data_IF_683098163335
#
_entry.id   IF_683098163335
#
_cell.length_a   1.000
_cell.length_b   1.000
_cell.length_c   1.000
_cell.angle_alpha   90.00
_cell.angle_beta   90.00
_cell.angle_gamma   90.00
#
_symmetry.space_group_name_H-M   'P 1'
#
loop_
_entity.id
_entity.type
_entity.pdbx_description
1 polymer ?
#
# COMPACT_ATOMS: atom_id res chain seq x y z
N UNK A 1 -7.42 -7.02 -5.11
CA UNK A 1 -6.27 -6.01 -5.28
C UNK A 1 -6.83 -4.86 -6.45
N UNK A 2 -7.28 -3.51 -5.28
CA UNK A 2 -7.53 -2.37 -6.36
C UNK A 2 -6.66 -1.69 -6.55
N UNK A 3 -6.12 -0.48 -7.53
CA UNK A 3 -5.31 0.16 -7.39
C UNK A 3 -5.70 1.46 -8.29
N UNK A 4 -5.29 2.61 -8.30
CA UNK A 4 -5.23 3.60 -8.93
C UNK A 4 -4.02 4.31 -8.98
N UNK A 5 -3.24 4.72 -10.41
CA UNK A 5 -2.63 5.70 -10.18
C UNK A 5 -3.39 7.15 -10.94
N UNK A 6 -2.16 7.93 -9.96
CA UNK A 6 -2.26 9.10 -9.98
C UNK A 6 -1.61 10.64 -10.59
N UNK A 7 -2.23 11.36 -10.74
CA UNK A 7 -1.10 12.38 -11.94
C UNK A 7 -0.61 12.71 -10.84
N UNK A 8 0.82 12.98 -11.42
CA UNK A 8 2.18 13.59 -10.57
C UNK A 8 1.76 15.27 -10.88
N UNK A 9 2.38 15.44 -9.76
CA UNK A 9 1.86 17.07 -9.48
C UNK A 9 3.17 17.91 -10.43
N UNK A 10 2.91 18.72 -10.88
CA UNK A 10 3.85 19.67 -11.95
C UNK A 10 5.40 19.73 -11.34
N UNK A 11 6.00 19.34 -12.48
CA UNK A 11 7.61 19.59 -11.96
C UNK A 11 8.00 18.42 -11.65
N UNK A 12 7.40 17.59 -11.56
CA UNK A 12 7.59 15.83 -11.56
C UNK A 12 8.88 15.69 -12.40
N UNK A 13 9.60 14.54 -12.45
CA UNK A 13 10.36 13.54 -13.34
C UNK A 13 9.43 13.42 -14.55
N UNK A 14 9.07 13.27 -15.83
CA UNK A 14 8.89 12.28 -16.51
C UNK A 14 8.37 10.73 -16.31
N UNK A 15 9.30 10.27 -15.76
CA UNK A 15 9.62 8.64 -15.51
C UNK A 15 8.77 8.79 -14.00
N UNK A 16 7.77 9.73 -13.14
CA UNK A 16 7.34 9.48 -12.17
C UNK A 16 5.88 9.03 -12.55
N UNK A 17 5.75 7.88 -11.37
CA UNK A 17 5.09 7.25 -11.06
C UNK A 17 4.30 7.10 -9.92
N UNK A 18 2.88 7.40 -9.09
CA UNK A 18 2.63 7.21 -8.53
C UNK A 18 1.23 6.32 -8.18
N UNK A 19 1.16 5.07 -7.64
CA UNK A 19 0.12 4.34 -7.19
C UNK A 19 -0.04 3.85 -5.37
N UNK A 20 -1.62 3.93 -5.62
CA UNK A 20 -2.09 3.50 -4.57
C UNK A 20 -3.11 2.42 -4.42
N UNK A 21 -3.87 1.76 -3.30
CA UNK A 21 -4.60 1.10 -3.76
C UNK A 21 -5.00 -0.06 -2.32
N UNK A 22 -6.06 -0.82 -2.49
CA UNK A 22 -6.23 -2.00 -1.82
C UNK A 22 -5.46 -3.78 -1.66
N UNK A 23 -4.59 -3.61 -0.87
CA UNK A 23 -4.82 -5.28 -0.96
C UNK A 23 -5.22 -5.83 -0.10
N UNK A 24 -6.23 -6.72 -0.41
CA UNK A 24 -6.99 -7.60 0.65
C UNK A 24 -6.46 -9.00 0.76
N UNK A 25 -5.00 -9.62 -0.12
CA UNK A 25 -4.30 -10.28 0.46
C UNK A 25 -3.44 -10.39 1.97
N UNK A 26 -3.30 -8.61 2.03
CA UNK A 26 -2.49 -8.31 2.86
C UNK A 26 -3.31 -7.48 4.06
N UNK A 27 -4.57 -7.02 3.42
CA UNK A 27 -5.55 -6.47 4.52
C UNK A 27 -4.65 -4.98 5.03
N UNK A 28 -4.48 -4.52 3.61
CA UNK A 28 -3.33 -3.02 4.06
C UNK A 28 -3.59 -1.71 2.72
N UNK A 29 -4.07 -1.39 2.61
CA UNK A 29 -3.89 -0.03 1.96
C UNK A 29 -1.93 0.25 1.36
N UNK A 30 -1.98 0.51 0.54
CA UNK A 30 -0.58 0.38 0.04
C UNK A 30 -0.29 2.18 -0.84
N UNK A 31 0.96 2.52 -0.98
CA UNK A 31 1.33 3.44 -1.02
C UNK A 31 2.71 3.58 -1.81
N UNK A 32 2.49 3.43 -3.20
CA UNK A 32 4.11 3.33 -3.73
C UNK A 32 4.25 4.46 -4.97
N UNK A 33 5.43 5.04 -4.74
CA UNK A 33 6.05 6.37 -5.77
C UNK A 33 7.50 6.11 -5.72
N UNK A 34 7.20 6.10 -7.37
CA UNK A 34 8.90 5.81 -7.89
C UNK A 34 8.97 6.42 -9.04
N UNK A 35 10.31 7.31 -9.70
CA UNK A 35 10.87 7.79 -10.51
C UNK A 35 11.10 6.40 -11.68
N UNK A 36 10.80 6.45 -12.64
CA UNK A 36 11.82 5.54 -13.40
C UNK A 36 13.30 6.01 -14.02
N UNK A 37 14.11 4.90 -14.22
CA UNK A 37 15.68 5.44 -14.01
C UNK A 37 15.31 5.13 -15.86
N UNK A 38 16.41 6.08 -16.34
CA UNK A 38 16.79 6.41 -17.94
C UNK A 38 17.57 4.75 -18.85
N UNK A 39 17.70 3.98 -17.53
CA UNK A 39 18.83 2.95 -18.38
C UNK A 39 17.85 1.49 -17.58
N UNK A 40 18.17 0.57 -19.06
CA UNK A 40 17.11 -0.83 -18.68
C UNK A 40 17.86 -1.79 -18.06
N UNK A 41 18.63 -1.32 -17.41
CA UNK A 41 19.39 -1.98 -16.00
C UNK A 41 19.07 -0.99 -14.56
N UNK A 42 18.89 -0.06 -15.04
CA UNK A 42 18.89 0.87 -13.66
C UNK A 42 17.59 0.54 -12.68
N UNK A 43 17.70 0.41 -11.40
CA UNK A 43 16.84 0.36 -10.69
C UNK A 43 16.36 1.81 -10.67
N UNK A 44 14.75 1.71 -10.17
CA UNK A 44 13.76 2.62 -9.97
C UNK A 44 14.18 3.43 -8.88
N UNK A 45 14.17 4.78 -8.76
CA UNK A 45 14.03 5.64 -7.49
C UNK A 45 12.68 5.52 -6.91
N UNK A 46 12.70 4.37 -5.99
CA UNK A 46 11.86 4.68 -4.74
C UNK A 46 11.91 5.66 -3.90
N UNK A 47 10.51 6.19 -4.07
CA UNK A 47 10.40 7.27 -3.21
C UNK A 47 9.14 6.97 -2.10
N UNK A 48 7.99 6.48 -2.29
CA UNK A 48 7.63 5.73 -1.56
C UNK A 48 7.37 4.34 -1.56
N UNK A 49 7.35 3.53 -0.62
CA UNK A 49 7.12 2.29 -0.80
C UNK A 49 6.74 1.51 0.66
N UNK A 50 5.39 1.76 0.75
CA UNK A 50 4.27 1.38 2.11
C UNK A 50 3.46 0.40 1.84
N UNK A 51 2.65 -0.23 2.74
CA UNK A 51 1.72 -0.86 2.61
C UNK A 51 1.97 -2.74 2.26
N UNK A 52 3.17 -3.02 1.83
CA UNK A 52 4.09 -4.16 1.03
C UNK A 52 4.21 -5.42 2.49
N UNK A 53 3.22 -5.13 3.48
CA UNK A 53 3.42 -5.93 4.49
C UNK A 53 1.85 -6.46 5.15
N UNK A 54 1.36 -7.71 5.84
CA UNK A 54 -0.20 -7.50 6.33
C UNK A 54 -0.13 -6.07 7.29
N UNK A 55 -1.65 -5.72 7.65
CA UNK A 55 -1.89 -4.75 8.44
C UNK A 55 -1.33 -3.53 8.16
N UNK A 56 -0.22 -3.51 7.93
CA UNK A 56 0.95 -2.21 7.75
C UNK A 56 -0.32 -0.79 7.22
N UNK A 57 -0.96 -0.82 6.54
CA UNK A 57 -1.96 0.72 6.68
C UNK A 57 -3.24 0.29 6.59
N UNK A 58 -4.23 0.18 7.63
CA UNK A 58 -5.37 0.10 8.07
C UNK A 58 -6.33 1.24 7.80
N UNK A 59 -5.97 2.56 7.54
CA UNK A 59 -6.39 3.83 7.44
C UNK A 59 -5.93 4.37 5.82
N UNK A 60 -6.93 4.70 5.17
CA UNK A 60 -6.85 5.48 3.92
C UNK A 60 -6.28 6.89 3.80
N UNK A 61 -6.67 8.31 4.84
CA UNK A 61 -6.30 9.00 4.95
C UNK A 61 -4.76 8.63 5.37
N UNK A 62 -4.17 7.96 6.14
CA UNK A 62 -2.27 7.54 6.10
C UNK A 62 -1.89 7.32 4.78
N UNK A 63 -2.41 6.61 3.85
CA UNK A 63 -2.00 6.64 2.37
C UNK A 63 -2.01 7.69 1.76
N UNK A 64 -3.37 8.64 1.26
CA UNK A 64 -3.36 9.85 0.79
C UNK A 64 -2.44 10.77 1.26
N UNK A 65 -2.19 10.65 2.61
CA UNK A 65 -1.13 11.45 3.25
C UNK A 65 0.58 11.47 2.83
N UNK A 66 0.63 10.36 2.50
CA UNK A 66 1.96 9.84 1.85
C UNK A 66 2.18 10.05 0.62
N UNK A 67 1.41 9.91 -0.05
CA UNK A 67 1.25 10.76 -1.72
C UNK A 67 1.09 12.20 -2.03
N UNK A 68 0.60 13.14 -1.36
CA UNK A 68 0.12 14.12 -1.30
C UNK A 68 1.12 14.97 -1.80
N UNK A 69 2.68 14.89 -1.44
CA UNK A 69 3.65 15.35 -2.00
C UNK A 69 4.04 15.43 -3.28
N UNK A 70 3.20 14.22 -3.99
CA UNK A 70 3.64 14.20 -5.03
C UNK A 70 2.90 13.69 -6.42
N UNK A 71 1.34 13.65 -6.01
CA UNK A 71 0.16 13.60 -6.87
C UNK A 71 -0.56 14.51 -6.61
N UNK A 72 -1.71 14.60 -7.64
CA UNK A 72 -3.14 15.40 -7.06
C UNK A 72 -3.97 14.39 -7.12
N UNK A 73 -4.08 14.69 -5.99
CA UNK A 73 -5.06 14.05 -5.57
C UNK A 73 -6.78 14.17 -5.65
N UNK A 74 -7.53 13.14 -6.68
CA UNK A 74 -8.98 13.09 -6.60
C UNK A 74 -9.84 13.07 -5.42
N UNK A 75 -10.85 14.22 -5.58
CA UNK A 75 -11.47 14.42 -4.54
C UNK A 75 -12.38 13.06 -3.82
N UNK A 76 -12.94 12.26 -5.16
CA UNK A 76 -13.28 11.08 -4.82
C UNK A 76 -12.44 10.08 -4.60
N UNK A 77 -11.15 10.13 -4.72
CA UNK A 77 -10.22 8.71 -4.41
C UNK A 77 -10.54 8.14 -2.78
N UNK A 78 -11.09 8.97 -1.78
CA UNK A 78 -10.83 8.29 -0.69
C UNK A 78 -12.11 7.47 -0.18
N UNK A 79 -13.28 7.78 -0.87
CA UNK A 79 -14.61 7.20 -0.82
C UNK A 79 -14.29 5.51 -1.91
N UNK A 80 -13.52 5.97 -2.93
CA UNK A 80 -13.42 4.94 -3.75
C UNK A 80 -12.61 3.87 -3.40
N UNK A 81 -11.55 3.90 -2.19
CA UNK A 81 -10.51 3.16 -1.94
C UNK A 81 -11.50 3.08 -1.03
N UNK A 82 -12.13 3.38 -0.07
CA UNK A 82 -12.80 2.35 1.26
C UNK A 82 -14.04 1.44 0.52
N UNK A 83 -14.41 2.17 -0.78
CA UNK A 83 -15.52 1.22 -1.22
C UNK A 83 -15.00 -0.41 -1.79
N UNK A 84 -13.69 -0.05 -1.91
CA UNK A 84 -12.82 -1.32 -2.72
C UNK A 84 -12.71 -2.10 -1.16
N UNK A 85 -12.05 -1.68 -0.38
CA UNK A 85 -12.13 -1.89 1.03
C UNK A 85 -13.34 -3.09 1.74
N UNK A 86 -14.13 -1.65 1.35
CA UNK A 86 -15.04 -2.86 1.87
C UNK A 86 -15.87 -3.89 1.00
N UNK A 87 -15.48 -4.04 -0.50
CA UNK A 87 -16.12 -4.77 -1.60
C UNK A 87 -15.00 -6.28 -1.30
N UNK A 88 -13.90 -5.94 -1.37
CA UNK A 88 -12.82 -7.09 -1.31
C UNK A 88 -12.22 -7.02 -0.27
N UNK A 89 -12.70 -6.69 1.02
CA UNK A 89 -12.76 -7.35 2.12
C UNK A 89 -11.13 -7.58 2.90
N UNK A 90 -11.40 -7.91 3.78
CA UNK A 90 -9.55 -8.64 4.50
C UNK A 90 -9.94 -10.26 4.32
N UNK A 91 -8.53 -10.36 3.34
CA UNK A 91 -8.96 -12.03 3.17
C UNK A 91 -7.47 -12.35 3.41
N UNK A 92 -6.50 -11.93 4.67
CA UNK A 92 -5.24 -12.10 5.19
C UNK A 92 -5.64 -13.38 5.56
N UNK A 93 -6.68 -13.42 6.89
CA UNK A 93 -7.05 -14.42 7.81
C UNK A 93 -7.40 -15.69 7.06
N UNK A 94 -6.80 -16.75 7.60
CA UNK A 94 -7.43 -17.80 7.12
C UNK A 94 -6.75 -18.67 5.45
N UNK A 95 -6.19 -17.89 5.08
CA UNK A 95 -5.49 -18.49 3.91
C UNK A 95 -3.95 -19.25 3.94
N UNK A 96 -3.74 -20.10 2.88
CA UNK A 96 -2.82 -21.06 3.33
C UNK A 96 -1.25 -20.31 3.33
N UNK A 97 -0.88 -19.71 2.88
CA UNK A 97 -0.34 -18.36 2.97
C UNK A 97 -0.22 -17.54 3.90
N UNK A 98 -1.04 -17.45 4.77
CA UNK A 98 -1.17 -16.45 6.04
C UNK A 98 -0.16 -16.78 6.84
N UNK A 99 0.03 -18.26 7.29
CA UNK A 99 0.83 -18.59 8.11
C UNK A 99 2.61 -18.32 8.04
N UNK A 100 2.68 -18.64 6.14
CA UNK A 100 4.27 -17.84 5.75
C UNK A 100 4.40 -16.71 6.15
N UNK A 101 3.58 -15.93 5.36
CA UNK A 101 3.43 -14.31 4.95
C UNK A 101 3.81 -13.55 6.44
N UNK A 102 2.82 -14.01 7.53
CA UNK A 102 2.34 -13.78 8.96
C UNK A 102 3.51 -14.15 9.68
N UNK A 103 4.50 -14.79 9.97
CA UNK A 103 5.16 -15.38 10.53
C UNK A 103 6.95 -14.50 10.25
N UNK A 104 6.67 -14.50 8.83
CA UNK A 104 7.73 -13.86 8.21
C UNK A 104 7.96 -12.17 8.66
N UNK A 105 6.35 -11.66 8.52
CA UNK A 105 6.22 -10.00 8.98
C UNK A 105 6.15 -9.65 10.01
N UNK A 106 6.04 -10.73 10.89
CA UNK A 106 6.17 -10.54 12.45
C UNK A 106 7.48 -9.92 12.89
N UNK A 107 8.67 -9.94 12.71
CA UNK A 107 10.06 -9.70 13.52
C UNK A 107 9.79 -7.57 12.34
N UNK A 108 9.23 -7.82 12.04
CA UNK A 108 9.20 -6.28 10.85
C UNK A 108 7.70 -5.63 11.10
N UNK A 109 7.33 -5.73 11.75
CA UNK A 109 5.70 -5.03 12.21
C UNK A 109 6.57 -3.72 12.94
N UNK A 110 5.63 -2.57 12.17
CA UNK A 110 6.13 -1.03 12.86
C UNK A 110 5.41 -0.54 13.66
N UNK A 111 4.29 -1.51 14.13
CA UNK A 111 3.51 -0.76 15.89
C UNK A 111 3.21 -2.37 16.29
N UNK A 112 2.95 -2.02 17.54
CA UNK A 112 1.87 -3.70 18.35
C UNK A 112 0.97 -3.83 18.03
N UNK A 113 0.15 -2.73 17.43
CA UNK A 113 -1.67 -2.80 16.83
C UNK A 113 -1.14 -4.01 15.55
N UNK A 114 -0.15 -3.64 14.28
CA UNK A 114 0.04 -4.24 13.72
C UNK A 114 0.38 -5.89 13.83
N UNK A 115 1.63 -5.58 14.73
CA UNK A 115 2.33 -7.19 15.46
C UNK A 115 1.16 -7.88 16.05
N UNK A 116 -0.08 -7.87 16.86
CA UNK A 116 -0.84 -7.92 17.43
C UNK A 116 -2.00 -8.35 16.44
N UNK A 117 -2.78 -7.67 15.26
CA UNK A 117 -3.50 -7.99 14.28
C UNK A 117 -2.55 -9.63 13.46
N UNK A 118 -1.20 -9.31 13.11
CA UNK A 118 -0.50 -10.38 12.50
C UNK A 118 -1.24 -11.86 13.39
N UNK A 119 -0.41 -11.64 15.02
CA UNK A 119 -0.71 -12.94 15.53
C UNK A 119 -2.10 -13.22 16.00
N UNK A 120 -3.10 -12.61 15.55
CA UNK A 120 -4.48 -13.21 15.72
C UNK A 120 -4.93 -13.20 14.61
N UNK A 121 -4.42 -13.25 13.67
CA UNK A 121 -4.28 -13.99 11.80
C UNK A 121 -3.80 -15.07 12.13
N UNK A 122 -3.06 -15.26 12.89
CA UNK A 122 -2.07 -16.62 12.37
C UNK A 122 -2.83 -17.87 13.82
N UNK A 123 -3.51 -17.62 14.33
CA UNK A 123 -4.71 -18.47 15.41
C UNK A 123 -5.94 -18.81 14.37
#
# INVERSE_FOLDING_TARGET
MSSYTLTPLGGAPAGRTVRVGWDAPLASFFANVWDESDGEDAENNDLVREGGAPYAISDVDTVLERVNAYAAIPEDLRERLLADCAAEGDSFRGRPATHLVGTSALPHARSPQQSDAIRAALR
#
